data_IF_237463397674
#
_entry.id   IF_237463397674
#
_cell.length_a   1.000
_cell.length_b   1.000
_cell.length_c   1.000
_cell.angle_alpha   90.00
_cell.angle_beta   90.00
_cell.angle_gamma   90.00
#
_symmetry.space_group_name_H-M   'P 1'
#
loop_
_entity.id
_entity.type
_entity.pdbx_description
1 polymer ?
#
# COMPACT_ATOMS: atom_id res chain seq x y z
N UNK A 1 16.33 5.89 8.57
CA UNK A 1 14.98 6.86 7.96
C UNK A 1 14.02 5.36 7.41
N UNK A 2 13.19 4.81 8.32
CA UNK A 2 12.30 4.14 8.10
C UNK A 2 10.97 4.40 7.55
N UNK A 3 10.71 3.66 6.10
CA UNK A 3 9.20 4.12 5.45
C UNK A 3 8.36 2.85 4.64
N UNK A 4 7.21 2.95 4.55
CA UNK A 4 6.52 2.29 4.17
C UNK A 4 6.29 1.80 3.10
N UNK A 5 5.47 0.90 2.20
CA UNK A 5 5.14 0.83 0.66
C UNK A 5 5.04 -1.05 0.35
N UNK A 6 4.59 -1.54 -0.48
CA UNK A 6 4.26 -2.98 -0.80
C UNK A 6 6.09 -3.31 -1.35
N UNK A 7 6.13 -4.11 -1.81
CA UNK A 7 7.31 -4.82 -3.42
C UNK A 7 7.09 -4.00 -4.23
N UNK A 8 8.27 -3.29 -5.39
CA UNK A 8 7.82 -2.55 -6.31
C UNK A 8 9.48 -2.31 -6.77
N UNK A 9 9.02 -2.76 -8.27
CA UNK A 9 10.38 -2.85 -8.86
C UNK A 9 10.66 -1.45 -8.93
N UNK A 10 12.00 -1.07 -8.67
CA UNK A 10 12.47 0.10 -8.68
C UNK A 10 12.44 1.01 -7.23
N UNK A 11 12.05 0.48 -6.19
CA UNK A 11 11.88 1.00 -5.14
C UNK A 11 13.64 1.74 -5.14
N UNK A 12 13.23 3.10 -3.97
CA UNK A 12 14.64 4.08 -4.00
C UNK A 12 14.85 3.56 -2.59
N UNK A 13 14.33 2.72 -1.76
CA UNK A 13 14.52 2.09 -0.38
C UNK A 13 15.98 2.81 0.51
N UNK A 14 16.78 1.89 -0.62
CA UNK A 14 18.41 1.35 -0.29
C UNK A 14 18.98 3.10 -0.91
N UNK A 15 18.71 3.87 -1.63
CA UNK A 15 19.32 5.08 -1.79
C UNK A 15 18.43 6.81 -0.86
N UNK A 16 17.52 6.08 -0.48
CA UNK A 16 16.89 7.33 0.34
C UNK A 16 17.48 8.38 0.85
N UNK A 17 18.98 7.44 1.97
CA UNK A 17 19.88 8.68 2.20
C UNK A 17 20.78 9.26 1.46
N UNK A 18 20.91 8.93 0.65
CA UNK A 18 21.93 9.64 -0.52
C UNK A 18 21.24 11.16 -1.17
N UNK A 19 20.03 10.28 -1.49
CA UNK A 19 18.71 11.80 -1.92
C UNK A 19 18.55 12.63 -0.90
N UNK A 20 18.13 12.33 0.62
CA UNK A 20 17.76 13.35 1.09
C UNK A 20 19.41 14.49 1.40
N UNK A 21 20.66 13.65 1.71
CA UNK A 21 21.54 14.01 1.18
C UNK A 21 22.19 15.08 0.34
N UNK A 22 21.66 14.92 -1.05
CA UNK A 22 21.95 15.85 -2.34
C UNK A 22 20.60 16.87 -1.98
N UNK A 23 19.73 16.85 -1.52
CA UNK A 23 18.39 17.54 -1.30
C UNK A 23 18.64 18.71 -0.67
N UNK A 24 19.47 17.97 0.40
CA UNK A 24 19.73 19.52 2.01
C UNK A 24 20.70 20.29 1.51
N UNK A 25 21.53 20.12 0.53
CA UNK A 25 22.63 21.20 -0.25
C UNK A 25 21.61 21.95 -1.02
N UNK A 26 20.45 21.65 -1.41
CA UNK A 26 19.72 22.89 -2.05
C UNK A 26 18.75 23.87 -1.32
N UNK A 27 18.70 25.17 -1.43
CA UNK A 27 17.99 25.80 -0.88
C UNK A 27 16.62 26.01 -0.87
N UNK A 28 15.65 25.03 -0.93
CA UNK A 28 14.57 24.50 -1.65
C UNK A 28 13.53 24.01 -0.26
N UNK A 29 12.16 24.41 -0.11
CA UNK A 29 11.72 23.79 1.30
C UNK A 29 10.80 23.08 0.65
N UNK A 30 10.42 22.84 -1.01
CA UNK A 30 9.59 21.98 -1.76
C UNK A 30 10.15 21.38 -2.59
N UNK A 31 9.48 19.78 -2.36
CA UNK A 31 10.01 19.25 -3.38
C UNK A 31 8.50 18.24 -4.43
N UNK A 32 8.78 18.52 -5.87
CA UNK A 32 8.31 17.53 -6.30
C UNK A 32 8.77 16.28 -6.28
N UNK A 33 7.77 15.08 -5.87
CA UNK A 33 8.33 13.59 -6.20
C UNK A 33 7.30 13.26 -7.31
N UNK A 34 7.92 13.42 -8.43
CA UNK A 34 6.86 13.14 -9.98
C UNK A 34 6.63 11.88 -10.11
N UNK A 35 7.15 11.05 -9.74
CA UNK A 35 6.68 9.72 -9.74
C UNK A 35 6.83 8.55 -8.34
N UNK A 36 6.15 8.76 -7.34
CA UNK A 36 6.22 8.29 -6.09
C UNK A 36 5.84 7.08 -6.20
N UNK A 37 5.15 6.34 -6.87
CA UNK A 37 5.04 4.83 -7.12
C UNK A 37 4.59 4.34 -5.46
N UNK A 38 5.01 4.01 -4.70
CA UNK A 38 4.98 3.54 -3.09
C UNK A 38 5.27 4.99 -1.94
N UNK A 39 5.38 5.90 -2.58
CA UNK A 39 5.78 7.27 -1.82
C UNK A 39 7.07 7.02 -1.02
N UNK A 40 7.88 6.27 -0.94
CA UNK A 40 8.68 5.78 -0.08
C UNK A 40 9.63 7.12 -0.02
N UNK A 41 10.32 7.72 -1.28
CA UNK A 41 11.17 9.27 -1.46
C UNK A 41 10.30 10.38 -0.68
N UNK A 42 8.38 10.61 -1.11
CA UNK A 42 7.78 11.49 -0.44
C UNK A 42 7.58 11.48 0.97
N UNK A 43 7.59 10.12 1.60
CA UNK A 43 7.26 9.75 3.20
C UNK A 43 8.96 9.99 3.53
N UNK A 44 9.88 9.95 2.93
CA UNK A 44 11.36 10.34 3.78
C UNK A 44 11.88 12.45 3.47
N UNK A 45 10.82 12.51 2.45
CA UNK A 45 11.12 14.07 2.50
C UNK A 45 10.32 15.03 3.41
N UNK A 46 9.00 14.29 3.72
CA UNK A 46 8.25 14.52 4.72
C UNK A 46 8.45 14.46 5.93
N UNK A 47 9.52 13.41 6.34
CA UNK A 47 9.88 13.23 7.69
C UNK A 47 11.04 13.93 7.93
N UNK A 48 11.92 14.05 6.88
CA UNK A 48 13.28 15.30 6.77
C UNK A 48 12.11 16.83 6.60
N UNK A 49 10.93 16.92 6.79
CA UNK A 49 10.64 18.67 7.14
C UNK A 49 10.48 18.74 5.63
N UNK A 50 10.55 18.54 4.39
CA UNK A 50 10.15 19.31 3.27
C UNK A 50 8.60 19.24 2.97
N UNK A 51 8.10 20.30 2.31
CA UNK A 51 6.70 19.94 1.92
C UNK A 51 6.81 19.40 0.31
N UNK A 52 6.00 18.50 0.76
CA UNK A 52 5.95 17.77 -0.89
C UNK A 52 4.88 17.09 -1.74
N UNK A 53 4.94 17.81 -2.76
CA UNK A 53 3.99 17.69 -3.70
C UNK A 53 4.62 15.70 -4.81
N UNK A 54 3.67 15.48 -4.42
CA UNK A 54 3.73 13.76 -4.70
C UNK A 54 2.47 13.65 -6.04
N UNK A 55 3.21 13.24 -7.27
CA UNK A 55 2.37 12.23 -8.34
C UNK A 55 3.01 11.02 -8.81
N UNK A 56 1.63 10.57 -9.29
CA UNK A 56 1.97 9.53 -10.29
C UNK A 56 1.17 9.25 -10.91
N UNK A 57 1.16 8.51 -12.35
CA UNK A 57 -0.05 8.12 -13.21
C UNK A 57 -1.16 7.38 -12.21
N UNK A 58 -0.75 5.96 -11.76
CA UNK A 58 -1.22 5.11 -11.21
C UNK A 58 -2.14 5.89 -9.89
N UNK A 59 -3.73 5.02 -10.20
CA UNK A 59 -4.53 5.71 -8.92
C UNK A 59 -3.88 4.81 -7.41
N UNK A 60 -3.17 3.83 -7.69
CA UNK A 60 -2.86 3.24 -6.09
C UNK A 60 -1.92 3.59 -5.74
N UNK A 61 -1.17 4.39 -6.27
CA UNK A 61 0.15 5.47 -6.00
C UNK A 61 -0.34 6.43 -5.35
N UNK A 62 -1.85 6.97 -5.52
CA UNK A 62 -2.81 8.50 -5.01
C UNK A 62 -3.00 7.56 -3.69
N UNK A 63 -3.27 6.39 -3.54
CA UNK A 63 -3.78 6.08 -2.08
C UNK A 63 -2.82 6.14 -1.17
N UNK A 64 -1.77 5.48 -1.65
CA UNK A 64 -0.05 5.77 -0.79
C UNK A 64 -0.14 6.92 -0.20
N UNK A 65 0.28 8.36 -1.32
CA UNK A 65 0.54 9.31 -1.09
C UNK A 65 -0.98 10.33 -0.56
N UNK A 66 -2.19 10.42 -0.23
CA UNK A 66 -2.81 10.79 -0.13
C UNK A 66 -2.71 10.08 1.64
N UNK A 67 -2.32 8.76 2.15
CA UNK A 67 -2.60 8.25 3.70
C UNK A 67 -0.96 8.69 3.98
N UNK A 68 0.09 8.79 3.43
CA UNK A 68 0.85 9.05 3.87
C UNK A 68 1.57 10.60 3.77
N UNK A 69 0.89 11.49 3.34
CA UNK A 69 1.19 12.93 2.98
C UNK A 69 -0.32 13.75 3.41
N UNK A 70 -1.10 13.06 3.15
CA UNK A 70 -2.73 14.40 3.66
C UNK A 70 -3.15 14.11 4.76
N UNK A 71 -3.05 12.68 4.84
CA UNK A 71 -3.60 12.16 6.42
C UNK A 71 -3.30 12.68 7.87
N UNK A 72 -4.04 13.18 8.54
CA UNK A 72 -3.88 14.35 9.55
C UNK A 72 -4.11 13.65 10.96
N UNK A 73 -5.00 12.50 10.45
CA UNK A 73 -5.88 11.60 11.66
C UNK A 73 -4.64 10.59 12.61
N UNK A 74 -4.12 10.71 13.89
CA UNK A 74 -3.71 10.27 14.81
C UNK A 74 -3.78 8.12 14.69
N UNK A 75 -2.78 7.90 14.63
CA UNK A 75 -2.90 6.25 15.03
C UNK A 75 -4.21 5.72 15.53
N UNK A 76 -4.13 6.59 16.86
CA UNK A 76 -5.16 6.17 17.70
C UNK A 76 -6.89 6.42 17.22
N UNK A 77 -7.06 6.96 16.40
CA UNK A 77 -8.01 7.06 15.51
C UNK A 77 -8.59 5.98 14.71
N UNK A 78 -7.51 5.26 14.13
CA UNK A 78 -7.91 4.21 13.09
C UNK A 78 -7.56 2.92 13.74
N UNK A 79 -7.31 2.91 15.07
CA UNK A 79 -7.11 1.74 15.58
C UNK A 79 -8.50 0.54 15.95
N UNK A 80 -9.27 1.52 16.39
CA UNK A 80 -10.61 0.58 16.64
C UNK A 80 -11.14 0.75 14.91
N UNK A 81 -11.05 1.35 13.89
CA UNK A 81 -11.82 0.48 12.61
C UNK A 81 -11.17 -0.67 11.70
N UNK A 82 -9.52 -0.55 12.27
CA UNK A 82 -8.55 -1.83 11.83
C UNK A 82 -9.10 -2.77 12.40
N UNK A 83 -9.05 -2.64 14.10
CA UNK A 83 -9.76 -4.06 14.96
C UNK A 83 -11.05 -4.08 14.36
N UNK A 84 -12.27 -3.84 14.08
CA UNK A 84 -13.52 -4.05 13.94
C UNK A 84 -13.40 -4.77 12.46
N UNK A 85 -11.84 -4.05 11.06
CA UNK A 85 -12.12 -4.57 9.51
C UNK A 85 -11.53 -5.94 10.02
N UNK A 86 -10.70 -6.11 11.07
CA UNK A 86 -10.09 -7.72 11.09
C UNK A 86 -10.79 -8.38 11.68
N UNK A 87 -11.69 -7.82 12.34
CA UNK A 87 -13.04 -9.36 13.20
C UNK A 87 -14.13 -9.70 11.77
N UNK A 88 -14.04 -9.04 10.57
CA UNK A 88 -15.03 -9.75 9.41
C UNK A 88 -14.97 -11.00 9.49
N UNK A 89 -16.00 -11.52 8.75
CA UNK A 89 -15.97 -13.44 8.50
C UNK A 89 -15.55 -12.25 6.99
N UNK A 90 -14.73 -13.29 6.79
CA UNK A 90 -14.11 -13.54 4.75
C UNK A 90 -16.03 -14.09 4.04
N UNK A 91 -15.62 -13.61 3.29
CA UNK A 91 -17.04 -13.91 1.86
C UNK A 91 -16.34 -13.44 0.71
N UNK A 92 -16.99 -14.79 -0.09
CA UNK A 92 -16.64 -14.93 -1.19
C UNK A 92 -16.77 -13.57 -2.35
N UNK A 93 -15.94 -13.27 -2.98
CA UNK A 93 -16.72 -12.33 -3.77
C UNK A 93 -15.10 -12.08 -4.36
N UNK A 94 -15.21 -11.02 -5.69
CA UNK A 94 -14.57 -10.99 -7.04
C UNK A 94 -12.91 -11.44 -7.22
N UNK A 95 -12.17 -10.94 -5.69
CA UNK A 95 -11.07 -11.12 -5.47
C UNK A 95 -11.03 -12.49 -5.02
N UNK A 96 -11.83 -13.36 -4.78
CA UNK A 96 -12.03 -14.60 -4.07
C UNK A 96 -11.89 -15.05 -5.58
N UNK A 97 -12.16 -15.26 -6.65
CA UNK A 97 -12.40 -15.50 -7.57
C UNK A 97 -11.35 -15.59 -9.10
N UNK A 98 -11.15 -14.33 -8.86
CA UNK A 98 -9.93 -13.66 -9.61
C UNK A 98 -8.10 -14.83 -9.26
N UNK A 99 -8.05 -13.87 -7.79
CA UNK A 99 -6.96 -14.33 -7.72
C UNK A 99 -7.07 -15.41 -6.08
N UNK A 100 -7.52 -15.99 -5.94
CA UNK A 100 -7.76 -17.02 -4.47
C UNK A 100 -7.39 -18.06 -5.01
N UNK A 101 -6.84 -18.45 -4.58
CA UNK A 101 -5.86 -20.25 -4.65
C UNK A 101 -6.61 -21.19 -3.35
N UNK A 102 -7.01 -22.06 -3.52
CA UNK A 102 -6.86 -23.52 -2.92
C UNK A 102 -5.42 -24.09 -2.42
N UNK A 103 -4.76 -24.48 -1.18
CA UNK A 103 -3.38 -24.77 -0.83
C UNK A 103 -3.03 -25.79 -1.75
N UNK A 104 -3.49 -27.06 -2.42
CA UNK A 104 -3.25 -28.24 -3.44
C UNK A 104 -2.40 -28.62 -2.97
N UNK A 105 -2.11 -29.36 -1.88
CA UNK A 105 -0.98 -29.96 -1.47
C UNK A 105 0.28 -28.89 -1.29
N UNK A 106 0.46 -27.94 -0.99
CA UNK A 106 2.14 -26.78 -1.39
C UNK A 106 1.24 -26.19 -2.93
N UNK A 107 0.57 -26.47 -3.93
CA UNK A 107 1.15 -26.07 -5.07
C UNK A 107 0.17 -24.45 -5.08
N UNK A 108 0.63 -23.74 -5.94
CA UNK A 108 -0.67 -22.46 -6.47
C UNK A 108 -0.94 -22.72 -7.29
N UNK A 109 -1.18 -23.49 -8.33
CA UNK A 109 -1.39 -23.71 -9.66
C UNK A 109 -2.62 -24.85 -9.08
N UNK A 110 -3.72 -23.88 -9.75
CA UNK A 110 -5.11 -24.22 -9.47
C UNK A 110 -5.61 -25.46 -10.58
N UNK A 111 -6.76 -25.90 -10.65
CA UNK A 111 -7.34 -26.69 -11.45
C UNK A 111 -7.27 -25.93 -13.01
N UNK A 112 -7.55 -24.93 -13.12
CA UNK A 112 -7.01 -23.74 -15.12
C UNK A 112 -6.14 -24.05 -15.02
N UNK A 113 -5.02 -24.45 -14.71
CA UNK A 113 -3.73 -24.14 -14.52
C UNK A 113 -2.68 -22.80 -14.29
N UNK A 114 -3.49 -22.33 -13.78
CA UNK A 114 -3.29 -20.44 -13.17
C UNK A 114 -2.51 -20.44 -12.04
N UNK A 115 -1.16 -19.82 -11.53
CA UNK A 115 -0.89 -19.71 -10.43
C UNK A 115 -2.24 -18.27 -9.65
N UNK A 116 -2.39 -19.06 -8.77
CA UNK A 116 -2.77 -17.90 -7.80
C UNK A 116 -1.70 -17.07 -6.67
N UNK A 117 -1.75 -15.79 -6.57
CA UNK A 117 -1.01 -15.04 -5.73
C UNK A 117 -0.91 -14.66 -4.38
N UNK A 118 -2.57 -15.62 -3.49
CA UNK A 118 -3.67 -15.33 -2.30
C UNK A 118 -3.80 -16.72 -2.06
N UNK A 119 -3.98 -17.48 -1.10
CA UNK A 119 -5.08 -18.35 -0.75
C UNK A 119 -6.17 -18.07 -0.66
N UNK A 120 -7.28 -18.31 -0.89
CA UNK A 120 -8.67 -18.80 -0.35
C UNK A 120 -9.16 -17.59 0.49
N UNK A 121 -8.28 -17.97 1.77
CA UNK A 121 -8.82 -17.45 2.92
C UNK A 121 -8.88 -15.71 2.97
N UNK A 122 -7.38 -15.46 2.63
CA UNK A 122 -6.91 -14.01 2.50
C UNK A 122 -7.75 -13.50 1.71
N UNK A 123 -8.03 -14.27 0.29
CA UNK A 123 -9.12 -13.17 -1.22
C UNK A 123 -10.87 -13.07 0.09
N UNK A 124 -11.05 -13.97 0.31
CA UNK A 124 -12.32 -14.03 0.90
C UNK A 124 -12.16 -12.67 1.93
N UNK A 125 -11.61 -12.96 2.89
CA UNK A 125 -10.93 -11.45 3.52
C UNK A 125 -10.82 -10.20 3.18
N UNK A 126 -10.21 -10.14 1.94
CA UNK A 126 -10.31 -8.90 1.37
C UNK A 126 -11.37 -8.69 0.64
N UNK A 127 -12.13 -9.65 -0.27
CA UNK A 127 -13.88 -9.24 -0.26
C UNK A 127 -14.91 -8.29 0.63
N UNK A 128 -14.42 -9.35 2.17
CA UNK A 128 -15.57 -8.80 2.96
C UNK A 128 -14.79 -7.14 3.30
N UNK A 129 -12.98 -6.98 3.65
CA UNK A 129 -12.90 -5.61 4.10
C UNK A 129 -13.24 -4.77 3.09
N UNK A 130 -13.01 -4.79 1.35
CA UNK A 130 -12.93 -3.98 0.88
C UNK A 130 -14.58 -3.56 0.53
N UNK A 131 -15.33 -4.12 0.35
CA UNK A 131 -16.69 -3.57 0.53
C UNK A 131 -17.03 -2.95 1.77
N UNK A 132 -16.90 -3.06 3.25
CA UNK A 132 -16.96 -2.42 4.49
C UNK A 132 -15.99 -0.95 4.67
N UNK A 133 -14.80 -0.96 3.79
CA UNK A 133 -13.96 0.50 3.61
C UNK A 133 -14.90 1.30 3.02
N UNK A 134 -16.09 0.59 1.96
CA UNK A 134 -16.74 1.74 1.01
C UNK A 134 -17.92 2.40 1.67
N UNK A 135 -18.23 1.46 2.91
CA UNK A 135 -19.57 1.58 3.85
C UNK A 135 -19.24 2.51 4.77
N UNK A 136 -17.64 2.53 5.60
CA UNK A 136 -17.42 2.82 6.74
C UNK A 136 -16.86 4.38 6.64
N UNK A 137 -15.96 4.62 5.39
CA UNK A 137 -15.11 5.07 5.29
C UNK A 137 -15.58 6.72 5.24
N UNK A 138 -15.39 7.88 5.80
CA UNK A 138 -16.18 9.40 5.91
C UNK A 138 -15.49 9.93 5.00
N UNK A 139 -14.54 9.88 4.59
CA UNK A 139 -14.00 10.57 3.30
C UNK A 139 -12.90 9.89 2.45
N UNK A 140 -12.34 10.24 1.31
CA UNK A 140 -11.38 10.07 0.53
C UNK A 140 -9.94 9.76 1.51
N UNK A 141 -9.62 10.54 2.00
CA UNK A 141 -8.15 10.32 2.54
C UNK A 141 -8.33 9.23 3.68
N UNK A 142 -9.65 9.33 4.60
CA UNK A 142 -9.75 8.53 5.57
C UNK A 142 -9.54 6.74 4.78
N UNK A 143 -10.63 6.52 3.35
CA UNK A 143 -10.56 5.17 3.02
C UNK A 143 -8.72 5.24 2.30
N UNK A 144 -8.18 6.17 1.79
CA UNK A 144 -7.13 5.78 1.36
C UNK A 144 -6.31 5.38 2.48
N UNK A 145 -6.28 5.95 3.66
CA UNK A 145 -5.41 4.82 4.77
C UNK A 145 -6.03 3.78 4.74
N UNK A 146 -7.09 3.03 5.40
CA UNK A 146 -7.46 2.00 5.03
C UNK A 146 -7.42 1.25 4.13
N UNK A 147 -7.40 1.58 2.86
CA UNK A 147 -6.84 0.79 1.93
C UNK A 147 -5.14 0.44 1.76
N UNK A 148 -4.35 1.55 2.56
CA UNK A 148 -3.52 1.11 2.47
C UNK A 148 -2.64 0.34 3.35
N UNK A 149 -3.67 0.00 4.59
CA UNK A 149 -3.15 -0.62 5.70
C UNK A 149 -3.58 -2.26 5.10
N UNK A 150 -4.65 -2.30 4.01
CA UNK A 150 -5.39 -3.40 3.15
C UNK A 150 -4.22 -4.12 2.91
N UNK A 151 -3.71 -2.97 1.73
CA UNK A 151 -2.38 -3.42 1.15
C UNK A 151 -1.42 -4.06 1.30
N UNK A 152 -0.92 -3.23 2.39
CA UNK A 152 0.40 -3.77 3.01
C UNK A 152 0.03 -4.98 3.77
N UNK A 153 -0.92 -5.43 4.10
CA UNK A 153 -1.94 -6.40 4.81
C UNK A 153 -1.30 -7.99 3.60
N UNK A 154 -2.00 -7.22 2.56
CA UNK A 154 -2.07 -8.40 1.56
C UNK A 154 -0.88 -8.33 0.97
N UNK A 155 0.02 -8.32 1.14
CA UNK A 155 1.52 -7.97 0.53
C UNK A 155 2.50 -9.02 1.04
N UNK A 156 1.94 -8.72 2.92
CA UNK A 156 2.41 -9.62 3.94
C UNK A 156 2.54 -11.28 3.77
N UNK A 157 1.55 -11.36 2.85
CA UNK A 157 0.63 -12.62 2.74
C UNK A 157 0.84 -13.31 1.06
N UNK A 158 1.06 -12.75 0.48
CA UNK A 158 1.32 -12.78 -1.09
C UNK A 158 2.14 -14.30 -1.69
N UNK A 159 2.19 -14.81 -2.62
CA UNK A 159 3.27 -15.62 -2.73
C UNK A 159 3.96 -15.10 -4.20
N UNK A 160 4.24 -14.01 -4.44
CA UNK A 160 5.32 -13.21 -5.15
C UNK A 160 6.50 -13.74 -5.14
N UNK A 161 7.76 -13.57 -5.80
CA UNK A 161 9.11 -13.12 -5.37
C UNK A 161 9.71 -11.42 -5.39
N UNK A 162 8.72 -10.48 -5.33
CA UNK A 162 8.51 -9.12 -5.38
C UNK A 162 9.43 -8.69 -6.75
N UNK A 163 9.72 -9.35 -7.76
CA UNK A 163 10.25 -9.25 -9.39
C UNK A 163 9.66 -9.77 -10.07
N UNK A 164 8.72 -8.59 -10.91
CA UNK A 164 7.62 -9.03 -12.02
C UNK A 164 7.12 -10.48 -12.17
N UNK A 165 5.80 -10.26 -11.50
CA UNK A 165 4.57 -10.96 -12.24
C UNK A 165 5.17 -12.50 -11.74
N UNK A 166 6.41 -13.46 -11.29
CA UNK A 166 6.65 -14.64 -11.27
C UNK A 166 6.00 -15.32 -10.19
N UNK A 167 4.51 -15.67 -10.05
CA UNK A 167 4.17 -15.82 -8.61
C UNK A 167 4.64 -17.78 -8.79
N UNK A 168 5.24 -17.60 -7.66
CA UNK A 168 5.53 -19.14 -7.21
C UNK A 168 4.86 -20.35 -7.68
N UNK A 169 5.12 -21.35 -7.90
CA UNK A 169 4.52 -22.91 -8.10
C UNK A 169 4.18 -23.27 -6.86
N UNK A 170 4.82 -23.22 -5.62
CA UNK A 170 4.41 -23.55 -4.77
C UNK A 170 4.39 -22.32 -3.47
N UNK A 171 3.11 -22.79 -2.71
CA UNK A 171 3.01 -21.58 -1.93
C UNK A 171 4.28 -21.27 -0.91
N UNK A 172 4.13 -19.64 -0.91
CA UNK A 172 5.34 -19.69 0.21
C UNK A 172 4.55 -19.47 0.90
N UNK A 173 5.86 -19.68 2.23
CA UNK A 173 5.24 -19.87 3.81
C UNK A 173 4.49 -19.17 4.26
N UNK A 174 4.28 -17.50 4.15
CA UNK A 174 3.88 -16.53 4.41
C UNK A 174 2.12 -17.05 4.23
N UNK A 175 2.16 -17.28 2.45
CA UNK A 175 0.57 -17.34 2.22
C UNK A 175 0.04 -17.97 3.07
N UNK A 176 -0.04 -19.07 3.81
CA UNK A 176 -0.73 -19.73 4.87
C UNK A 176 -1.08 -18.64 5.95
N UNK A 177 -0.75 -17.85 6.40
CA UNK A 177 -1.08 -16.86 7.67
C UNK A 177 -2.12 -16.15 7.14
N UNK A 178 -2.77 -15.40 8.14
CA UNK A 178 -4.16 -14.77 7.69
C UNK A 178 -3.46 -13.13 7.59
N UNK A 179 -4.34 -13.06 6.80
CA UNK A 179 -3.93 -11.08 6.64
C UNK A 179 -4.20 -10.78 7.68
N UNK A 180 -3.95 -9.73 8.22
CA UNK A 180 -3.90 -8.53 9.26
C UNK A 180 -3.56 -7.06 8.82
N UNK A 181 -4.78 -6.46 9.07
CA UNK A 181 -4.03 -4.80 8.70
C UNK A 181 -3.87 -4.63 9.94
N UNK A 182 -2.97 -3.67 9.67
CA UNK A 182 -2.20 -2.56 10.79
C UNK A 182 -2.30 -1.53 10.31
N UNK A 183 -2.38 -0.19 11.63
CA UNK A 183 -2.47 1.41 11.24
C UNK A 183 -0.98 1.26 10.82
N UNK A 184 -1.27 2.37 9.14
CA UNK A 184 0.20 2.61 8.53
C UNK A 184 1.12 3.25 9.72
N UNK A 185 2.57 3.32 9.51
CA UNK A 185 3.17 4.74 10.35
C UNK A 185 3.39 6.19 9.79
N UNK A 186 1.52 6.17 9.88
CA UNK A 186 1.28 7.96 10.00
C UNK A 186 2.21 8.94 10.07
N UNK A 187 2.66 9.89 9.07
CA UNK A 187 2.99 10.91 9.09
C UNK A 187 2.36 12.11 9.42
N UNK A 188 2.41 12.90 10.44
CA UNK A 188 1.65 14.20 10.87
C UNK A 188 2.37 15.39 10.47
N UNK A 189 1.97 16.60 10.01
CA UNK A 189 2.23 17.79 10.34
C UNK A 189 1.40 18.92 9.63
N UNK A 190 1.49 20.16 9.61
CA UNK A 190 0.21 20.60 9.29
C UNK A 190 1.27 21.19 8.01
N UNK A 191 1.73 20.88 6.91
CA UNK A 191 2.30 21.69 5.84
C UNK A 191 1.36 21.37 4.85
N UNK A 192 1.56 21.95 3.65
CA UNK A 192 0.90 22.22 2.58
C UNK A 192 1.43 21.40 1.73
N UNK A 193 1.03 19.47 2.06
CA UNK A 193 1.53 18.39 1.34
C UNK A 193 0.07 18.43 -0.11
N UNK A 194 0.44 18.10 -1.28
CA UNK A 194 -0.23 18.00 -2.22
C UNK A 194 -0.41 16.82 -3.07
N UNK A 195 -1.06 16.58 -3.32
CA UNK A 195 -1.22 14.69 -4.41
C UNK A 195 -1.87 14.82 -5.50
N UNK A 196 -1.22 14.94 -6.69
CA UNK A 196 -1.69 14.54 -8.05
C UNK A 196 -1.67 13.30 -8.41
N UNK A 197 -2.61 12.93 -9.01
CA UNK A 197 -2.67 11.48 -10.33
C UNK A 197 -2.74 11.92 -12.02
N UNK A 198 -1.58 12.36 -12.22
CA UNK A 198 -1.29 12.99 -13.70
C UNK A 198 -0.37 12.51 -14.56
N UNK A 199 -0.24 12.30 -15.67
CA UNK A 199 0.38 12.61 -16.52
C UNK A 199 1.93 13.86 -15.97
N UNK A 200 3.13 12.73 -16.46
CA UNK A 200 3.90 14.05 -15.35
C UNK A 200 4.26 14.79 -16.85
N UNK A 201 4.07 14.86 -17.68
CA UNK A 201 4.51 16.51 -18.74
C UNK A 201 2.75 17.12 -19.03
N UNK A 202 2.02 16.90 -18.51
CA UNK A 202 0.77 17.45 -17.35
C UNK A 202 0.76 18.50 -16.39
N UNK A 203 1.75 17.86 -15.80
CA UNK A 203 2.00 18.36 -14.58
C UNK A 203 2.56 19.30 -14.67
N UNK A 204 3.75 19.40 -15.13
CA UNK A 204 4.75 20.74 -15.47
C UNK A 204 4.88 21.70 -16.35
#
# INVERSE_FOLDING_TARGET
METEGIKYTGSKKLIIPYILELIKTLNVKTVLDGFSGTTRVSQALKKDGYTVFSNDASTWSKVFAECYLINRKPPSYYLPIISHLNKLKGKYGWFSENYGGKPNGGSSVQGDGKKRIWQIHNTMKLDAIREEIENIAKNEIEKSVLLTSLMLAMDKVDSTLGHQVSYLREWAPRAYSTMKMEVPKLIIDDKDHKVFQKDIFKLI
#
